data_IF_169155807773
#
_entry.id   IF_169155807773
#
_cell.length_a   1.000
_cell.length_b   1.000
_cell.length_c   1.000
_cell.angle_alpha   90.00
_cell.angle_beta   90.00
_cell.angle_gamma   90.00
#
_symmetry.space_group_name_H-M   'P 1'
#
loop_
_entity.id
_entity.type
_entity.pdbx_description
1 polymer ?
#
# COMPACT_ATOMS: atom_id res chain seq x y z
N UNK A 1 -12.50 5.74 -2.76
CA UNK A 1 -11.31 5.02 -1.82
C UNK A 1 -10.29 6.23 -1.09
N UNK A 2 -10.34 6.48 0.02
CA UNK A 2 -9.58 7.69 0.34
C UNK A 2 -7.96 7.47 -0.42
N UNK A 3 -7.50 8.81 -0.80
CA UNK A 3 -6.09 8.57 -1.53
C UNK A 3 -5.29 8.68 -0.13
N UNK A 4 -4.26 7.73 0.08
CA UNK A 4 -3.28 7.24 1.29
C UNK A 4 -2.41 7.92 0.15
N UNK A 5 -1.33 8.61 1.17
CA UNK A 5 -0.42 9.66 0.72
C UNK A 5 0.83 9.12 1.57
N UNK A 6 2.02 9.09 1.42
CA UNK A 6 2.76 9.27 1.73
C UNK A 6 4.29 9.90 1.98
N UNK A 7 4.50 10.47 3.20
CA UNK A 7 5.93 11.46 3.12
C UNK A 7 7.19 10.86 3.13
N UNK A 8 7.74 10.88 2.04
CA UNK A 8 8.99 10.86 1.91
C UNK A 8 9.90 11.95 1.35
N UNK A 9 11.17 12.29 2.62
CA UNK A 9 12.14 13.47 2.36
C UNK A 9 11.08 14.90 2.32
N UNK A 10 10.44 14.92 2.70
CA UNK A 10 9.69 15.95 2.60
C UNK A 10 8.55 15.63 1.39
N UNK A 11 8.21 15.49 0.66
CA UNK A 11 7.42 15.12 -0.55
C UNK A 11 6.22 14.17 -0.23
N UNK A 12 5.40 14.26 -0.67
CA UNK A 12 4.05 13.58 -0.29
C UNK A 12 4.12 12.75 -2.27
N UNK A 13 3.37 11.61 -1.64
CA UNK A 13 3.71 10.33 -2.98
C UNK A 13 2.28 9.76 -2.74
N UNK A 14 1.70 9.49 -3.95
CA UNK A 14 0.61 8.78 -3.59
C UNK A 14 0.61 7.75 -3.08
N UNK A 15 0.11 6.74 -2.88
CA UNK A 15 0.24 5.18 -2.08
C UNK A 15 -0.82 4.52 -2.23
N UNK A 16 -1.02 3.56 -3.36
CA UNK A 16 -2.09 2.67 -3.47
C UNK A 16 -2.17 1.68 -3.47
N UNK A 17 -2.50 0.37 -3.26
CA UNK A 17 -3.06 -1.15 -2.91
C UNK A 17 -3.70 -0.75 -4.32
N UNK A 18 -2.52 -1.47 -5.05
CA UNK A 18 -2.63 -2.03 -7.10
C UNK A 18 -2.46 -3.11 -7.17
N UNK A 19 -3.26 -3.56 -7.84
CA UNK A 19 -2.47 -4.82 -8.65
C UNK A 19 -0.97 -5.06 -9.02
N UNK A 20 -0.96 -4.17 -9.65
CA UNK A 20 0.55 -3.45 -10.36
C UNK A 20 1.70 -3.89 -8.64
N UNK A 21 1.12 -3.00 -7.87
CA UNK A 21 2.16 -3.40 -6.20
C UNK A 21 2.04 -4.34 -6.18
N UNK A 22 0.52 -5.51 -6.08
CA UNK A 22 0.79 -7.04 -5.56
C UNK A 22 2.04 -7.64 -6.22
N UNK A 23 1.98 -7.37 -7.85
CA UNK A 23 3.07 -8.24 -8.50
C UNK A 23 4.21 -7.68 -8.29
N UNK A 24 4.58 -6.45 -8.15
CA UNK A 24 5.79 -5.77 -7.76
C UNK A 24 6.56 -6.68 -6.41
N UNK A 25 5.68 -6.62 -5.29
CA UNK A 25 5.76 -7.10 -3.73
C UNK A 25 6.38 -8.66 -4.19
N UNK A 26 5.97 -9.32 -4.75
CA UNK A 26 6.04 -11.00 -4.99
C UNK A 26 7.24 -10.68 -6.22
N UNK A 27 7.58 -9.90 -6.92
CA UNK A 27 9.13 -9.76 -7.43
C UNK A 27 9.68 -9.58 -6.98
N UNK A 28 9.99 -8.64 -6.06
CA UNK A 28 11.29 -7.81 -5.01
C UNK A 28 11.21 -9.01 -4.25
N UNK A 29 10.06 -9.40 -3.44
CA UNK A 29 10.65 -10.61 -2.63
C UNK A 29 10.04 -12.19 -2.61
N UNK A 30 9.75 -12.46 -3.34
CA UNK A 30 9.42 -13.92 -3.81
C UNK A 30 8.05 -14.37 -3.64
N UNK A 31 7.08 -13.83 -2.55
CA UNK A 31 6.12 -14.14 -2.13
C UNK A 31 4.79 -13.41 -1.96
N UNK A 32 3.42 -13.71 -2.39
CA UNK A 32 2.96 -13.46 -2.28
C UNK A 32 2.48 -12.01 -0.88
N UNK A 33 1.36 -11.03 -1.46
CA UNK A 33 1.32 -9.99 -0.43
C UNK A 33 -0.10 -10.84 0.62
N UNK A 34 -0.33 -11.92 0.44
CA UNK A 34 -0.81 -12.76 1.39
C UNK A 34 -0.33 -13.64 2.06
N UNK A 35 0.97 -13.28 2.10
CA UNK A 35 1.90 -14.83 2.60
C UNK A 35 2.28 -13.54 3.59
N UNK A 36 2.32 -12.46 3.76
CA UNK A 36 2.78 -11.32 4.26
C UNK A 36 2.68 -11.60 6.39
N UNK A 37 3.51 -12.08 6.78
CA UNK A 37 3.40 -12.55 8.47
C UNK A 37 3.08 -10.63 9.22
N UNK A 38 3.22 -10.40 8.72
CA UNK A 38 3.36 -9.02 9.79
C UNK A 38 4.63 -8.05 9.52
N UNK A 39 5.83 -8.81 9.63
CA UNK A 39 7.26 -8.20 9.26
C UNK A 39 7.08 -6.89 8.83
N UNK A 40 7.61 -6.01 9.48
CA UNK A 40 8.34 -4.56 9.17
C UNK A 40 8.93 -4.34 7.56
N UNK A 41 9.67 -5.33 7.31
CA UNK A 41 10.57 -5.27 6.41
C UNK A 41 10.09 -5.72 4.79
N UNK A 42 8.71 -6.49 5.45
CA UNK A 42 7.68 -7.18 4.22
C UNK A 42 6.97 -5.93 4.02
N UNK A 43 6.39 -5.35 5.31
CA UNK A 43 5.66 -4.20 4.98
C UNK A 43 6.02 -3.03 4.19
N UNK A 44 7.94 -2.61 4.68
CA UNK A 44 7.87 -1.46 3.89
C UNK A 44 8.20 -1.49 2.37
N UNK A 45 8.45 -2.97 1.74
CA UNK A 45 8.94 -3.58 0.92
C UNK A 45 7.15 -3.45 -0.11
N UNK A 46 6.26 -3.91 0.51
CA UNK A 46 4.84 -3.57 0.07
C UNK A 46 4.60 -1.99 -0.24
N UNK A 47 4.59 -0.97 0.99
CA UNK A 47 4.52 -0.05 1.03
C UNK A 47 5.47 1.09 -0.12
N UNK A 48 6.66 0.58 -0.61
CA UNK A 48 7.31 0.65 -1.99
C UNK A 48 6.50 0.58 -3.17
N UNK A 49 5.98 -0.57 -3.06
CA UNK A 49 5.47 -1.60 -4.12
C UNK A 49 4.28 -0.56 -5.00
N UNK A 50 3.27 -0.17 -3.40
CA UNK A 50 2.03 0.96 -3.87
C UNK A 50 2.54 2.48 -4.17
N UNK A 51 3.63 2.81 -3.36
CA UNK A 51 3.90 4.24 -3.67
C UNK A 51 4.38 4.11 -5.48
N UNK A 52 5.29 3.43 -5.94
CA UNK A 52 5.25 3.06 -7.20
C UNK A 52 4.88 2.56 -8.23
N UNK A 53 3.97 2.09 -7.81
CA UNK A 53 2.63 1.18 -8.86
C UNK A 53 1.68 2.85 -8.81
N UNK A 54 1.08 3.60 -7.71
CA UNK A 54 0.52 4.66 -7.88
C UNK A 54 0.92 6.01 -8.35
N UNK A 55 2.14 6.31 -8.28
CA UNK A 55 3.04 6.91 -9.19
C UNK A 55 2.97 6.83 -10.36
N UNK A 56 2.82 5.59 -10.51
CA UNK A 56 3.30 4.72 -12.45
C UNK A 56 1.67 5.42 -12.67
N UNK A 57 0.89 4.81 -12.21
CA UNK A 57 -1.25 5.22 -12.51
C UNK A 57 -0.65 6.43 -12.47
N UNK A 58 -0.40 7.58 -11.97
CA UNK A 58 -0.62 9.00 -12.24
C UNK A 58 0.33 9.87 -12.49
N UNK A 59 1.22 9.53 -13.32
CA UNK A 59 2.01 9.82 -13.73
C UNK A 59 3.58 10.49 -13.39
N UNK A 60 3.51 10.31 -11.87
CA UNK A 60 4.78 11.28 -10.63
C UNK A 60 5.74 10.38 -11.32
N UNK A 61 6.73 11.33 -11.26
CA UNK A 61 8.08 10.77 -11.19
C UNK A 61 8.18 10.22 -9.79
N UNK A 62 9.04 9.42 -9.49
CA UNK A 62 9.56 8.39 -8.68
C UNK A 62 10.57 7.38 -8.96
N UNK A 63 11.55 7.96 -8.78
CA UNK A 63 12.95 7.21 -8.85
C UNK A 63 13.95 6.70 -8.15
N UNK A 64 13.36 6.73 -6.80
CA UNK A 64 13.86 5.87 -5.93
C UNK A 64 13.79 4.40 -5.81
N UNK A 65 14.68 3.83 -5.42
CA UNK A 65 14.87 2.59 -5.20
C UNK A 65 14.13 1.52 -3.79
N UNK A 66 14.10 0.57 -3.94
CA UNK A 66 13.57 0.06 -2.26
C UNK A 66 14.65 0.69 -1.27
N UNK A 67 15.73 0.31 -1.68
CA UNK A 67 16.77 0.96 -0.47
C UNK A 67 16.88 2.49 0.07
N UNK A 68 16.56 3.13 -1.43
CA UNK A 68 16.48 4.61 -1.15
C UNK A 68 15.25 5.04 0.07
N UNK A 69 14.57 4.56 -0.64
CA UNK A 69 13.06 4.53 -0.39
C UNK A 69 12.62 4.26 1.28
N UNK A 70 13.91 3.43 1.54
CA UNK A 70 13.79 2.25 3.01
C UNK A 70 14.39 3.33 3.80
N UNK A 71 15.45 3.70 3.19
CA UNK A 71 16.25 4.79 4.24
C UNK A 71 15.94 6.15 4.26
N UNK A 72 14.97 6.65 3.22
CA UNK A 72 14.28 7.59 3.46
C UNK A 72 12.48 7.53 4.19
N UNK A 73 12.46 6.47 5.08
CA UNK A 73 11.07 6.45 5.61
C UNK A 73 11.67 5.96 7.12
N UNK A 74 10.60 6.55 8.60
CA UNK A 74 10.85 5.75 9.65
C UNK A 74 9.79 4.50 9.71
N UNK A 75 10.30 3.26 10.88
CA UNK A 75 9.40 2.43 11.17
C UNK A 75 8.24 2.78 11.48
N UNK A 76 8.84 3.74 12.09
CA UNK A 76 6.56 4.41 12.77
C UNK A 76 5.53 4.68 11.39
N UNK A 77 6.38 5.02 10.20
CA UNK A 77 5.46 5.71 8.93
C UNK A 77 4.80 4.49 8.34
N UNK A 78 6.01 3.49 7.87
CA UNK A 78 5.24 1.91 8.00
C UNK A 78 4.31 1.35 9.06
N UNK A 79 4.25 1.78 10.51
CA UNK A 79 3.06 1.03 11.46
C UNK A 79 1.89 1.92 11.02
N UNK A 80 1.78 3.15 10.67
CA UNK A 80 0.99 3.72 10.66
C UNK A 80 0.37 3.59 9.40
N UNK A 81 0.76 3.38 8.14
CA UNK A 81 0.57 2.88 7.40
C UNK A 81 -0.56 1.82 7.29
N UNK A 82 0.46 0.82 7.93
CA UNK A 82 -0.25 -0.31 7.77
C UNK A 82 -1.30 -0.31 8.63
N UNK A 83 -1.63 0.19 10.17
CA UNK A 83 -2.59 0.50 9.99
C UNK A 83 -4.14 0.74 9.33
N UNK A 84 -3.43 1.88 8.58
CA UNK A 84 -4.49 2.64 7.88
C UNK A 84 -5.05 1.58 6.56
N UNK A 85 -4.22 1.06 5.93
CA UNK A 85 -4.10 -0.02 5.09
C UNK A 85 -5.45 -1.07 5.56
N UNK A 86 -5.20 -1.69 6.75
CA UNK A 86 -5.81 -2.89 8.01
C UNK A 86 -7.54 -2.16 7.99
N UNK A 87 -7.12 -0.95 8.69
CA UNK A 87 -8.87 0.01 8.54
C UNK A 87 -9.43 0.30 7.13
N UNK A 88 -8.99 0.29 6.43
CA UNK A 88 -9.44 0.31 4.97
C UNK A 88 -10.27 -0.67 4.45
N UNK A 89 -9.09 -2.12 4.70
CA UNK A 89 -9.65 -3.36 4.14
C UNK A 89 -10.77 -3.84 5.05
N UNK A 90 -10.43 -3.28 6.34
CA UNK A 90 -11.78 -3.86 7.54
C UNK A 90 -13.07 -2.99 7.14
N UNK A 91 -12.84 -1.75 6.77
CA UNK A 91 -13.87 -0.56 6.02
C UNK A 91 -14.19 -1.08 4.35
N UNK A 92 -13.93 -1.79 3.65
CA UNK A 92 -14.11 -2.40 2.80
C UNK A 92 -15.72 -2.40 2.74
N UNK A 93 -16.53 -1.84 1.93
CA UNK A 93 -18.30 -2.26 1.44
C UNK A 93 -18.44 -3.76 1.70
N UNK A 94 -18.55 -4.42 3.00
CA UNK A 94 -18.51 -5.72 2.94
C UNK A 94 -20.24 -5.87 2.78
N UNK A 95 -20.59 -5.84 0.85
CA UNK A 95 -21.87 -5.84 0.38
C UNK A 95 -23.01 -5.76 1.06
N UNK A 96 -23.17 -4.35 0.83
CA UNK A 96 -24.45 -3.53 1.27
C UNK A 96 -25.45 -4.11 0.17
N UNK A 97 -25.61 -4.96 0.11
CA UNK A 97 -26.76 -5.88 -0.60
C UNK A 97 -28.18 -5.66 0.33
N UNK A 98 -28.35 -4.08 0.76
CA UNK A 98 -29.91 -4.14 0.77
C UNK A 98 -31.05 -4.34 -0.23
N UNK A 99 -31.71 -5.27 0.13
CA UNK A 99 -33.11 -5.45 -0.76
C UNK A 99 -33.68 -6.54 -0.79
N UNK A 100 -35.00 -5.71 0.06
CA UNK A 100 -36.03 -6.32 0.51
C UNK A 100 -37.11 -7.72 -0.07
N UNK A 101 -37.47 -8.37 0.13
CA UNK A 101 -38.43 -9.02 -0.01
C UNK A 101 -39.45 -9.45 0.73
N UNK A 102 -40.45 -8.42 1.54
CA UNK A 102 -41.83 -9.05 2.31
C UNK A 102 -42.75 -10.09 1.11
N UNK A 103 -42.77 -10.86 1.82
CA UNK A 103 -44.38 -11.68 1.85
C UNK A 103 -44.44 -13.01 2.27
#
# INVERSE_FOLDING_TARGET
MKNIEIVVNGKAYPCRQTMGAMLRFKRETGKEVTEMSGGLSDACAYLYCCTVSACKADGVEFSMSLMEFADSIAPDDVGGWVEAVNATAANAPGDDGDGEKKS
#
